data_IF_836897213881
#
_entry.id   IF_836897213881
#
_cell.length_a   1.000
_cell.length_b   1.000
_cell.length_c   1.000
_cell.angle_alpha   90.00
_cell.angle_beta   90.00
_cell.angle_gamma   90.00
#
_symmetry.space_group_name_H-M   'P 1'
#
loop_
_entity.id
_entity.type
_entity.pdbx_description
1 polymer ?
#
# COMPACT_ATOMS: atom_id res chain seq x y z
N UNK A 1 -35.66 53.59 -27.89
CA UNK A 1 -35.89 53.55 -26.71
C UNK A 1 -34.96 52.41 -26.66
N UNK A 2 -33.54 52.35 -25.74
CA UNK A 2 -32.22 52.88 -25.47
C UNK A 2 -31.21 52.68 -26.35
N UNK A 3 -29.90 52.98 -26.83
CA UNK A 3 -28.91 53.28 -25.97
C UNK A 3 -27.91 52.54 -25.81
N UNK A 4 -26.75 52.86 -25.87
CA UNK A 4 -25.32 52.53 -25.45
C UNK A 4 -24.67 51.31 -26.33
N UNK A 5 -23.68 51.89 -27.32
CA UNK A 5 -22.51 51.00 -27.65
C UNK A 5 -21.42 50.90 -26.56
N UNK A 6 -20.62 50.41 -26.74
CA UNK A 6 -19.19 49.98 -26.01
C UNK A 6 -18.51 49.62 -27.40
N UNK A 7 -17.48 50.28 -28.08
CA UNK A 7 -16.11 49.91 -28.15
C UNK A 7 -15.50 49.04 -26.67
N UNK A 8 -14.16 48.37 -27.39
CA UNK A 8 -13.12 47.84 -27.32
C UNK A 8 -12.64 46.91 -28.03
N UNK A 9 -11.95 46.70 -28.85
CA UNK A 9 -10.88 46.40 -30.01
C UNK A 9 -9.54 46.02 -28.73
N UNK A 10 -9.84 44.08 -28.64
CA UNK A 10 -8.38 43.85 -27.69
C UNK A 10 -7.97 42.89 -29.05
N UNK A 11 -7.03 42.96 -29.70
CA UNK A 11 -6.18 42.41 -30.24
C UNK A 11 -5.67 41.83 -29.10
N UNK A 12 -5.96 40.14 -29.08
CA UNK A 12 -4.99 39.31 -28.33
C UNK A 12 -3.74 39.21 -29.49
N UNK A 13 -2.95 40.17 -29.03
CA UNK A 13 -1.00 40.34 -28.94
C UNK A 13 -0.69 38.89 -28.06
N UNK A 14 -0.73 37.57 -28.38
CA UNK A 14 -0.21 36.63 -27.68
C UNK A 14 1.24 37.05 -27.64
N UNK A 15 2.46 37.36 -26.52
CA UNK A 15 3.45 37.40 -25.93
C UNK A 15 3.99 36.46 -26.90
N UNK A 16 4.78 36.93 -28.59
CA UNK A 16 5.77 36.23 -29.26
C UNK A 16 7.06 35.81 -28.33
N UNK A 17 6.69 34.45 -27.78
CA UNK A 17 7.73 34.00 -27.26
C UNK A 17 9.26 34.20 -27.94
N UNK A 18 10.38 34.76 -27.17
CA UNK A 18 12.05 34.26 -28.32
C UNK A 18 12.20 33.07 -28.47
N UNK A 19 12.17 32.52 -29.49
CA UNK A 19 12.75 31.29 -29.78
C UNK A 19 13.94 30.81 -29.77
N UNK A 20 13.86 30.35 -28.70
CA UNK A 20 15.27 29.61 -27.84
C UNK A 20 14.94 28.24 -29.22
N UNK A 21 15.24 28.14 -30.18
CA UNK A 21 14.97 27.23 -31.42
C UNK A 21 15.55 25.73 -30.62
N UNK A 22 16.64 25.62 -30.11
CA UNK A 22 17.54 24.10 -29.52
C UNK A 22 16.20 23.71 -28.64
N UNK A 23 16.07 24.27 -27.44
CA UNK A 23 14.97 23.46 -26.67
C UNK A 23 13.56 23.30 -26.76
N UNK A 24 13.10 24.24 -27.85
CA UNK A 24 11.99 23.75 -28.70
C UNK A 24 11.83 22.47 -29.50
N UNK A 25 13.14 22.51 -30.27
CA UNK A 25 13.56 21.12 -31.11
C UNK A 25 13.93 20.22 -30.66
N UNK A 26 14.53 20.32 -29.06
CA UNK A 26 15.04 19.21 -28.16
C UNK A 26 13.63 18.67 -27.65
N UNK A 27 12.99 19.30 -27.16
CA UNK A 27 11.67 18.96 -26.67
C UNK A 27 10.31 18.19 -27.73
N UNK A 28 10.61 18.44 -29.05
CA UNK A 28 9.67 17.84 -30.40
C UNK A 28 10.16 16.44 -30.23
N UNK A 29 11.68 16.59 -30.58
CA UNK A 29 12.22 15.39 -30.97
C UNK A 29 12.05 14.01 -29.66
N UNK A 30 12.08 14.78 -28.52
CA UNK A 30 11.56 13.43 -27.12
C UNK A 30 10.16 13.51 -27.27
N UNK A 31 9.57 14.01 -27.71
CA UNK A 31 7.64 14.06 -28.12
C UNK A 31 7.36 12.94 -28.92
N UNK A 32 8.34 12.95 -29.99
CA UNK A 32 8.59 12.33 -31.32
C UNK A 32 9.15 10.95 -30.92
N UNK A 33 9.91 11.04 -29.88
CA UNK A 33 10.73 9.60 -29.15
C UNK A 33 9.45 9.15 -28.94
N UNK A 34 8.74 9.61 -27.18
CA UNK A 34 7.65 9.22 -26.69
C UNK A 34 6.64 8.72 -27.53
N UNK A 35 5.94 9.38 -28.58
CA UNK A 35 4.80 8.73 -29.56
C UNK A 35 5.53 7.53 -30.02
N UNK A 36 6.58 7.71 -30.86
CA UNK A 36 6.77 6.35 -31.04
C UNK A 36 7.21 5.30 -30.61
N UNK A 37 7.49 5.31 -29.30
CA UNK A 37 7.51 4.11 -28.25
C UNK A 37 6.25 3.98 -27.65
N UNK A 38 5.33 4.61 -27.27
CA UNK A 38 3.97 4.37 -26.91
C UNK A 38 3.43 3.56 -28.19
N UNK A 39 3.62 4.22 -29.56
CA UNK A 39 2.94 3.34 -30.76
C UNK A 39 3.87 2.04 -30.98
N UNK A 40 5.00 1.80 -30.19
CA UNK A 40 5.42 0.75 -30.78
C UNK A 40 5.03 -0.27 -29.77
N UNK A 41 3.71 -0.42 -28.57
CA UNK A 41 3.64 -1.19 -27.42
C UNK A 41 2.59 -1.89 -28.37
N UNK A 42 2.87 -3.22 -28.18
CA UNK A 42 1.27 -4.40 -28.55
C UNK A 42 0.56 -4.61 -27.86
N UNK A 43 -0.87 -3.96 -28.11
CA UNK A 43 -1.88 -3.82 -26.78
C UNK A 43 -2.18 -5.32 -26.27
N UNK A 44 -1.36 -6.20 -27.55
CA UNK A 44 -1.96 -7.85 -26.60
C UNK A 44 -1.38 -8.24 -25.70
N UNK A 45 0.03 -7.95 -25.74
CA UNK A 45 0.94 -7.77 -24.32
C UNK A 45 0.33 -7.34 -23.36
N UNK A 46 -0.03 -6.20 -23.57
CA UNK A 46 -0.59 -5.09 -22.66
C UNK A 46 -1.45 -5.97 -21.72
N UNK A 47 -2.67 -6.65 -22.74
CA UNK A 47 -3.75 -7.24 -22.47
C UNK A 47 -3.17 -8.41 -21.56
N UNK A 48 -2.41 -9.31 -22.26
CA UNK A 48 -2.08 -10.67 -21.54
C UNK A 48 -1.53 -10.30 -19.89
N UNK A 49 -0.92 -9.51 -19.80
CA UNK A 49 0.17 -8.74 -18.70
C UNK A 49 -1.22 -8.60 -17.94
N UNK A 50 -2.29 -7.49 -18.06
CA UNK A 50 -3.70 -7.21 -17.26
C UNK A 50 -3.98 -8.22 -16.90
N UNK A 51 -4.44 -9.54 -17.97
CA UNK A 51 -5.05 -10.92 -17.97
C UNK A 51 -4.17 -11.41 -16.72
N UNK A 52 -2.59 -11.47 -16.59
CA UNK A 52 -2.18 -11.97 -15.81
C UNK A 52 -2.24 -11.29 -14.26
N UNK A 53 -1.59 -10.00 -13.89
CA UNK A 53 -2.39 -9.28 -12.91
C UNK A 53 -3.55 -9.53 -12.35
N UNK A 54 -4.51 -9.86 -12.86
CA UNK A 54 -5.96 -10.12 -12.56
C UNK A 54 -6.48 -11.39 -11.83
N UNK A 55 -5.41 -12.38 -12.90
CA UNK A 55 -5.25 -13.81 -12.38
C UNK A 55 -4.46 -13.85 -10.96
N UNK A 56 -3.32 -13.43 -10.99
CA UNK A 56 -2.58 -13.27 -9.90
C UNK A 56 -3.29 -12.59 -8.55
N UNK A 57 -4.28 -11.29 -8.92
CA UNK A 57 -4.98 -10.70 -8.03
C UNK A 57 -5.97 -11.56 -7.38
N UNK A 58 -6.73 -12.66 -8.29
CA UNK A 58 -7.50 -13.01 -7.65
C UNK A 58 -7.60 -14.38 -7.22
N UNK A 59 -6.13 -15.10 -7.40
CA UNK A 59 -5.05 -15.93 -6.49
C UNK A 59 -4.78 -15.27 -5.37
N UNK A 60 -4.39 -14.48 -5.18
CA UNK A 60 -4.15 -13.55 -3.85
C UNK A 60 -5.43 -14.06 -3.15
N UNK A 61 -6.71 -12.94 -3.46
CA UNK A 61 -7.65 -12.66 -2.87
C UNK A 61 -8.43 -14.00 -2.77
N UNK A 62 -8.61 -15.09 -3.45
CA UNK A 62 -9.04 -16.72 -2.87
C UNK A 62 -8.12 -17.30 -1.93
N UNK A 63 -6.73 -16.72 -1.77
CA UNK A 63 -5.40 -17.38 -0.75
C UNK A 63 -5.81 -16.52 0.72
N UNK A 64 -6.20 -15.28 0.31
CA UNK A 64 -6.58 -14.64 1.64
C UNK A 64 -8.09 -14.52 1.80
N UNK A 65 -9.17 -15.15 1.35
CA UNK A 65 -10.41 -15.42 1.76
C UNK A 65 -10.52 -16.81 2.31
N UNK A 66 -9.94 -16.39 4.15
CA UNK A 66 -10.19 -17.35 4.87
C UNK A 66 -11.84 -18.11 5.08
N UNK A 67 -11.91 -18.95 3.71
CA UNK A 67 -12.77 -20.19 3.80
C UNK A 67 -12.08 -21.23 4.50
N UNK A 68 -12.80 -21.71 5.24
CA UNK A 68 -11.72 -23.06 5.85
C UNK A 68 -11.75 -24.03 4.85
N UNK A 69 -11.01 -24.14 4.34
CA UNK A 69 -10.34 -24.84 3.21
C UNK A 69 -9.53 -25.92 4.31
N UNK A 70 -9.66 -27.30 3.86
CA UNK A 70 -8.27 -28.63 4.53
C UNK A 70 -7.00 -27.80 4.52
N UNK A 71 -6.39 -28.18 5.02
CA UNK A 71 -4.94 -27.74 5.14
C UNK A 71 -4.10 -27.84 3.87
N UNK A 72 -3.84 -26.75 3.01
CA UNK A 72 -3.10 -27.41 2.29
C UNK A 72 -1.81 -28.20 2.31
N UNK A 73 -1.54 -29.04 1.28
CA UNK A 73 -0.12 -29.52 1.70
C UNK A 73 1.11 -28.87 1.79
N UNK A 74 1.74 -28.78 2.70
CA UNK A 74 2.92 -28.01 3.29
C UNK A 74 2.51 -27.08 4.01
N UNK A 75 1.21 -26.46 3.94
CA UNK A 75 1.11 -25.19 4.82
C UNK A 75 0.79 -25.86 6.75
N UNK A 76 1.46 -25.64 7.83
CA UNK A 76 1.48 -26.04 8.50
C UNK A 76 0.43 -24.16 9.60
N UNK A 77 -0.22 -24.62 10.55
CA UNK A 77 -0.29 -23.41 11.46
C UNK A 77 0.92 -22.98 12.22
N UNK A 78 0.85 -21.25 12.82
CA UNK A 78 1.60 -20.80 13.16
C UNK A 78 1.67 -21.19 14.41
N UNK A 79 0.84 -21.46 15.47
CA UNK A 79 0.60 -22.86 16.78
C UNK A 79 -0.92 -23.09 16.32
N UNK A 80 -0.78 -24.72 17.27
CA UNK A 80 -1.87 -25.22 16.88
C UNK A 80 -2.87 -24.80 17.69
N UNK A 81 -3.98 -24.90 16.46
CA UNK A 81 -5.45 -24.52 17.24
C UNK A 81 -5.43 -22.93 16.52
N UNK A 82 -4.20 -22.60 15.95
CA UNK A 82 -4.70 -20.60 15.80
C UNK A 82 -5.40 -20.80 14.52
N UNK A 83 -5.83 -21.84 13.92
CA UNK A 83 -6.69 -21.67 12.12
C UNK A 83 -5.53 -20.40 11.43
N UNK A 84 -4.07 -20.37 11.20
CA UNK A 84 -3.74 -19.29 10.87
C UNK A 84 -2.55 -20.36 10.26
N UNK A 85 -2.28 -19.85 9.08
CA UNK A 85 -1.56 -20.74 8.43
C UNK A 85 -0.40 -20.33 8.01
N UNK A 86 0.59 -20.64 7.60
CA UNK A 86 2.10 -20.43 7.31
C UNK A 86 3.23 -21.89 6.90
N UNK A 87 3.81 -21.48 5.92
CA UNK A 87 4.43 -22.73 4.78
C UNK A 87 5.64 -22.69 6.07
N UNK A 88 5.90 -23.85 6.36
CA UNK A 88 6.98 -24.32 7.31
C UNK A 88 8.12 -23.64 6.49
N UNK A 89 8.75 -24.02 5.35
CA UNK A 89 9.62 -23.13 4.49
C UNK A 89 9.76 -21.26 5.34
N UNK A 90 8.68 -20.68 4.88
CA UNK A 90 8.59 -19.32 5.41
C UNK A 90 8.58 -18.87 6.54
N UNK A 91 8.13 -19.50 7.65
CA UNK A 91 8.67 -19.45 8.76
C UNK A 91 9.82 -19.65 9.22
N UNK A 92 10.51 -20.97 9.05
CA UNK A 92 11.87 -21.02 8.82
C UNK A 92 12.66 -19.66 8.24
N UNK A 93 12.55 -19.29 7.18
CA UNK A 93 13.27 -18.09 6.87
C UNK A 93 12.80 -16.76 7.72
N UNK A 94 11.67 -17.02 8.08
CA UNK A 94 11.48 -15.36 9.00
C UNK A 94 12.02 -15.67 10.58
N UNK A 95 12.33 -17.05 11.01
CA UNK A 95 12.88 -17.23 12.31
C UNK A 95 14.48 -17.16 12.17
N UNK A 96 15.02 -17.30 10.98
CA UNK A 96 16.36 -17.37 10.35
C UNK A 96 16.51 -15.45 10.29
N UNK A 97 16.00 -14.44 9.97
CA UNK A 97 15.84 -13.31 9.83
C UNK A 97 15.40 -12.41 10.96
N UNK A 98 14.92 -13.20 11.76
CA UNK A 98 14.33 -12.25 13.01
C UNK A 98 16.23 -12.60 13.64
N UNK A 99 16.57 -13.12 13.79
CA UNK A 99 18.23 -13.46 15.03
C UNK A 99 17.51 -13.36 16.19
N UNK A 100 16.35 -14.10 16.53
CA UNK A 100 16.10 -14.16 17.94
C UNK A 100 15.14 -12.58 18.88
N UNK A 101 15.37 -12.11 17.73
CA UNK A 101 14.27 -10.51 18.25
C UNK A 101 13.44 -10.62 18.03
N UNK A 102 12.29 -10.42 18.91
CA UNK A 102 10.97 -10.79 18.99
C UNK A 102 10.13 -9.67 18.21
N UNK A 103 10.95 -8.34 18.72
CA UNK A 103 10.02 -7.02 17.87
C UNK A 103 10.59 -7.23 16.61
N UNK A 104 11.92 -7.57 16.06
CA UNK A 104 12.40 -8.28 14.78
C UNK A 104 10.82 -9.08 13.97
N UNK A 105 11.01 -9.89 14.75
CA UNK A 105 9.94 -11.53 14.54
C UNK A 105 8.60 -11.21 14.50
N UNK A 106 8.15 -9.99 14.86
CA UNK A 106 6.64 -9.31 15.27
C UNK A 106 6.41 -8.35 13.95
N UNK A 107 7.57 -7.57 13.15
CA UNK A 107 7.68 -6.74 12.05
C UNK A 107 7.65 -8.02 10.96
N UNK A 108 8.43 -8.73 10.90
CA UNK A 108 8.21 -9.96 9.75
C UNK A 108 6.99 -10.56 9.70
N UNK A 109 6.30 -11.29 10.64
CA UNK A 109 5.54 -11.94 10.33
C UNK A 109 4.20 -10.92 10.31
N UNK A 110 4.03 -9.79 10.83
CA UNK A 110 3.01 -8.57 10.35
C UNK A 110 2.85 -8.26 9.14
N UNK A 111 4.22 -8.20 8.58
CA UNK A 111 4.15 -8.01 7.18
C UNK A 111 3.83 -8.89 6.51
N UNK A 112 4.30 -10.01 6.45
CA UNK A 112 3.81 -11.55 6.14
C UNK A 112 1.95 -11.46 5.70
N UNK A 113 1.49 -11.19 6.96
CA UNK A 113 -0.13 -11.05 7.08
C UNK A 113 -0.87 -9.91 6.56
N UNK A 114 -0.13 -8.74 6.56
CA UNK A 114 -0.94 -7.50 6.34
C UNK A 114 -0.24 -6.56 5.85
N UNK A 115 -0.47 -6.96 4.34
CA UNK A 115 0.25 -5.81 3.45
C UNK A 115 0.15 -4.30 3.55
N UNK A 116 0.33 -3.33 2.69
CA UNK A 116 0.34 -2.30 2.98
C UNK A 116 -1.43 -1.54 2.59
N UNK A 117 -1.89 -1.85 1.80
CA UNK A 117 -3.79 -1.74 1.49
C UNK A 117 -4.08 -2.58 2.56
N UNK A 118 -4.19 -3.44 3.22
CA UNK A 118 -4.29 -3.88 4.54
C UNK A 118 -4.15 -2.77 5.16
N UNK A 119 -3.51 -2.13 5.66
CA UNK A 119 -2.90 -0.64 6.66
C UNK A 119 -3.98 0.14 6.60
N UNK A 120 -4.56 0.80 4.55
CA UNK A 120 -4.96 1.93 4.80
C UNK A 120 -6.32 2.11 5.49
N UNK A 121 -6.52 2.78 6.17
CA UNK A 121 -7.73 3.03 6.89
C UNK A 121 -8.01 2.04 7.65
N UNK A 122 -7.04 1.55 8.38
CA UNK A 122 -7.24 0.19 8.90
C UNK A 122 -7.08 0.66 10.82
N UNK A 123 -7.63 -0.10 11.54
CA UNK A 123 -7.44 -0.23 13.28
C UNK A 123 -6.63 -1.61 13.84
N UNK A 124 -5.64 -1.45 14.61
CA UNK A 124 -5.60 -3.10 14.96
C UNK A 124 -6.50 -3.05 15.82
N UNK A 125 -6.77 -2.49 16.74
CA UNK A 125 -7.68 -2.64 17.98
C UNK A 125 -8.86 -1.70 17.57
N UNK A 126 -10.32 -2.59 18.16
CA UNK A 126 -10.90 -1.94 17.97
C UNK A 126 -12.68 -2.80 19.05
N UNK A 127 -13.47 -1.59 19.39
CA UNK A 127 -14.87 -1.93 19.80
C UNK A 127 -15.38 -1.22 18.51
N UNK A 128 -16.71 -2.18 18.58
CA UNK A 128 -18.06 -2.00 17.79
C UNK A 128 -18.46 -1.11 18.08
N UNK A 129 -18.67 0.63 17.55
CA UNK A 129 -19.19 1.76 17.62
C UNK A 129 -17.81 2.93 18.43
N UNK A 130 -16.71 2.38 18.49
CA UNK A 130 -15.28 3.20 18.75
C UNK A 130 -14.46 3.17 17.57
N UNK A 131 -14.87 2.88 16.56
CA UNK A 131 -14.02 3.09 15.42
C UNK A 131 -14.25 3.92 14.80
N UNK A 132 -13.77 5.21 14.44
CA UNK A 132 -13.61 6.32 12.93
C UNK A 132 -14.55 5.50 12.37
N UNK A 133 -15.68 6.53 11.86
CA UNK A 133 -16.15 6.26 10.54
C UNK A 133 -15.28 5.82 8.91
N UNK A 134 -15.29 4.82 8.54
CA UNK A 134 -14.61 4.77 7.48
C UNK A 134 -13.38 3.90 7.56
N UNK A 135 -13.18 3.17 8.74
CA UNK A 135 -11.71 2.39 9.41
C UNK A 135 -12.29 1.36 9.50
N UNK A 136 -11.44 0.78 8.72
CA UNK A 136 -11.69 -1.17 9.30
C UNK A 136 -11.03 -1.19 9.90
N UNK A 137 -11.03 -2.52 10.97
CA UNK A 137 -10.34 -3.18 11.87
C UNK A 137 -9.85 -4.12 11.37
N UNK A 138 -8.77 -4.86 11.56
CA UNK A 138 -7.74 -5.66 11.27
C UNK A 138 -8.66 -6.99 11.87
N UNK A 139 -8.17 -7.85 10.96
CA UNK A 139 -8.72 -9.49 11.23
C UNK A 139 -8.09 -9.51 12.64
N UNK A 140 -8.90 -9.68 13.71
CA UNK A 140 -8.70 -9.82 15.36
C UNK A 140 -7.96 -11.51 15.49
N UNK A 141 -8.51 -12.22 14.64
CA UNK A 141 -7.78 -13.88 15.00
C UNK A 141 -5.98 -13.70 14.61
N UNK A 142 -6.23 -13.22 13.58
CA UNK A 142 -4.35 -13.12 12.56
C UNK A 142 -3.60 -12.10 13.72
N UNK A 143 -4.22 -10.62 14.08
CA UNK A 143 -3.39 -10.02 15.37
C UNK A 143 -3.59 -10.74 16.46
N UNK A 144 -4.05 -11.31 16.75
CA UNK A 144 -4.30 -12.05 18.13
C UNK A 144 -3.08 -13.27 18.08
N UNK A 145 -3.22 -13.74 17.36
CA UNK A 145 -2.33 -14.99 17.00
C UNK A 145 -0.81 -14.61 16.63
N UNK A 146 -0.28 -13.37 15.85
CA UNK A 146 0.81 -13.26 15.39
C UNK A 146 1.31 -12.65 16.77
N UNK A 147 0.31 -12.06 18.28
CA UNK A 147 1.12 -11.30 19.07
C UNK A 147 1.01 -12.55 20.12
N UNK A 148 -0.20 -13.89 20.15
CA UNK A 148 0.37 -14.72 21.40
C UNK A 148 1.90 -15.67 20.79
N UNK A 149 2.04 -15.86 19.51
CA UNK A 149 3.15 -16.67 19.10
C UNK A 149 4.44 -15.79 19.38
N UNK A 150 4.98 -14.35 18.83
CA UNK A 150 5.79 -13.36 19.30
C UNK A 150 5.72 -13.62 21.46
N UNK A 151 5.24 -13.86 21.49
CA UNK A 151 4.95 -14.03 23.28
C UNK A 151 5.71 -14.89 24.04
N UNK A 152 5.07 -16.37 23.07
CA UNK A 152 5.55 -17.73 23.03
C UNK A 152 7.27 -17.54 22.77
N UNK A 153 7.86 -17.39 21.68
CA UNK A 153 9.14 -17.28 21.19
C UNK A 153 9.97 -16.26 22.26
N UNK A 154 9.09 -15.46 22.79
CA UNK A 154 9.81 -14.39 24.02
C UNK A 154 10.20 -15.15 25.35
N UNK A 155 9.36 -16.54 25.74
CA UNK A 155 9.91 -17.65 26.59
C UNK A 155 11.09 -18.42 26.41
N UNK A 156 11.59 -18.67 25.14
CA UNK A 156 12.69 -19.21 24.53
C UNK A 156 14.09 -18.95 24.75
N UNK A 157 14.57 -19.93 25.13
CA UNK A 157 16.33 -19.53 25.49
C UNK A 157 16.88 -18.58 23.73
N UNK A 158 17.48 -17.68 24.42
CA UNK A 158 18.45 -16.78 24.12
C UNK A 158 17.28 -15.94 22.75
N UNK A 159 16.17 -15.88 23.01
CA UNK A 159 15.00 -14.82 22.01
C UNK A 159 15.09 -13.19 23.55
N UNK A 160 15.05 -12.03 22.47
CA UNK A 160 14.60 -11.06 23.70
C UNK A 160 13.43 -11.42 24.31
N UNK A 161 13.38 -10.58 25.20
CA UNK A 161 11.99 -10.75 26.05
C UNK A 161 11.32 -8.96 25.48
N UNK A 162 10.00 -9.80 25.47
CA UNK A 162 8.99 -8.45 24.94
C UNK A 162 7.58 -8.63 25.85
N UNK A 163 6.87 -7.00 26.15
CA UNK A 163 5.91 -7.09 26.99
C UNK A 163 4.70 -7.37 25.59
N UNK A 164 3.58 -8.15 26.47
CA UNK A 164 1.99 -7.54 25.74
C UNK A 164 2.05 -5.88 25.10
N UNK A 165 1.85 -5.36 26.20
CA UNK A 165 1.72 -4.26 25.95
C UNK A 165 2.78 -3.61 24.89
N UNK A 166 3.58 -3.89 24.13
CA UNK A 166 4.42 -3.34 23.82
C UNK A 166 4.68 -3.95 22.30
N UNK A 167 3.93 -4.81 22.08
CA UNK A 167 3.47 -5.50 21.05
C UNK A 167 2.08 -4.98 20.29
N UNK A 168 1.16 -4.83 21.46
CA UNK A 168 -0.01 -4.28 21.29
C UNK A 168 0.29 -2.83 20.61
N UNK A 169 1.07 -1.47 21.42
CA UNK A 169 1.28 -0.68 20.87
C UNK A 169 2.18 -0.89 19.58
N UNK A 170 2.93 -1.45 18.98
CA UNK A 170 3.19 -1.88 17.94
C UNK A 170 2.59 -1.98 16.63
N UNK A 171 1.25 -3.09 17.20
CA UNK A 171 0.14 -3.21 15.99
C UNK A 171 -0.14 -1.60 15.60
N UNK A 172 -0.87 -1.00 16.96
CA UNK A 172 -1.43 0.76 16.67
C UNK A 172 -0.04 1.57 16.04
N UNK A 173 1.13 1.11 16.14
CA UNK A 173 1.41 2.03 15.56
C UNK A 173 1.64 1.62 13.56
N UNK A 174 1.70 0.56 13.42
CA UNK A 174 2.06 0.29 12.19
C UNK A 174 1.06 0.92 11.25
N UNK A 175 -0.21 0.20 11.76
CA UNK A 175 -1.38 1.44 11.19
C UNK A 175 -1.50 2.26 11.07
N UNK A 176 -0.74 3.04 12.14
CA UNK A 176 -0.76 4.92 12.36
C UNK A 176 0.27 5.53 10.96
N UNK A 177 1.29 4.45 11.13
CA UNK A 177 2.52 5.21 10.24
C UNK A 177 2.18 5.14 8.71
N UNK A 178 1.10 4.31 8.67
CA UNK A 178 0.89 3.79 7.18
C UNK A 178 -0.47 4.67 5.77
N UNK A 179 -1.09 5.25 7.59
CA UNK A 179 -2.28 6.69 7.27
C UNK A 179 -1.16 7.94 6.89
N UNK A 180 -0.25 8.13 7.10
CA UNK A 180 0.48 9.23 7.75
C UNK A 180 1.21 9.87 6.61
N UNK A 181 1.93 8.14 5.96
CA UNK A 181 2.25 8.48 4.38
C UNK A 181 1.16 8.39 3.51
N UNK A 182 0.25 7.93 3.19
CA UNK A 182 -1.04 8.36 2.16
C UNK A 182 -1.08 9.67 2.37
N UNK A 183 -1.53 10.65 3.79
CA UNK A 183 -1.85 12.17 3.24
C UNK A 183 -0.59 12.88 3.01
N UNK A 184 0.72 12.32 2.69
CA UNK A 184 1.91 12.69 2.44
C UNK A 184 2.00 12.96 1.04
N UNK A 185 1.29 12.20 0.47
CA UNK A 185 1.00 11.82 -0.82
C UNK A 185 0.02 12.67 -1.57
N UNK A 186 -1.36 12.10 -0.99
CA UNK A 186 -2.52 13.44 -1.26
C UNK A 186 -2.48 14.78 -0.90
N UNK A 187 -1.54 14.98 0.03
CA UNK A 187 -1.09 16.72 0.14
C UNK A 187 -0.12 16.88 -1.40
N UNK A 188 0.51 16.33 -1.86
CA UNK A 188 1.53 16.47 -2.65
C UNK A 188 0.92 16.50 -4.09
N UNK A 189 -0.46 15.77 -4.44
CA UNK A 189 -1.44 15.92 -5.61
C UNK A 189 -2.24 17.04 -5.49
N UNK A 190 -2.97 17.88 -4.37
CA UNK A 190 -2.99 19.29 -4.04
C UNK A 190 -2.02 20.18 -4.15
N UNK A 191 -1.71 20.18 -5.17
CA UNK A 191 -0.57 21.81 -5.52
C UNK A 191 -2.07 22.73 -5.29
N UNK A 192 -1.73 23.53 -4.28
CA UNK A 192 -2.55 24.63 -4.55
C UNK A 192 -2.58 25.34 -5.82
N UNK A 193 -3.70 25.77 -6.70
CA UNK A 193 -4.07 26.21 -7.84
C UNK A 193 -4.97 27.69 -6.98
N UNK A 194 -3.98 28.57 -6.21
CA UNK A 194 -4.41 29.96 -6.12
C UNK A 194 -3.71 30.81 -6.78
N UNK A 195 -4.64 31.53 -7.83
CA UNK A 195 -4.20 32.34 -8.82
C UNK A 195 -4.76 33.27 -7.52
N UNK A 196 -3.19 34.30 -7.32
CA UNK A 196 -3.21 35.89 -7.24
C UNK A 196 -4.06 36.56 -7.97
N UNK A 197 -4.84 37.49 -7.13
CA UNK A 197 -5.50 38.69 -7.58
C UNK A 197 -4.39 39.64 -7.94
#
# INVERSE_FOLDING_TARGET
MPLYSFDTEYQHIWPSYPTCTTDSNRLIEERRRLEAFVASIDPVQLQILQTLITKISAFHQRTRQHVACPPRVGQQELYPGSGIFLSSVKLSAIHQDSRKDCMRLFHLLFEHFFSEEDLVGAVAFGKHGKVPDGKKILDRKTVDGIISYVLRCSTLDGWTSVESSKLKKACINKCRLRMSQKKKYLNLGVGNCTWMS
#
